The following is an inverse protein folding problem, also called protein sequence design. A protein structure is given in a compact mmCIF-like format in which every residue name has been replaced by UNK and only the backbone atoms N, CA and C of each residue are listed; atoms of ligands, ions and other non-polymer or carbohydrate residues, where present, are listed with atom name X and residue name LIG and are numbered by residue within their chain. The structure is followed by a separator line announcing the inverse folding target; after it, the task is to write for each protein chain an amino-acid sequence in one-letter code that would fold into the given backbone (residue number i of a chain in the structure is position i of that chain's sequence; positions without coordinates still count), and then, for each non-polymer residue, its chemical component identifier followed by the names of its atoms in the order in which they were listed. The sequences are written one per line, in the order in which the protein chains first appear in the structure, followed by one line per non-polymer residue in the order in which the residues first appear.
data_IF_954189842251
#
_entry.id   IF_954189842251
#
_cell.length_a   1.000
_cell.length_b   1.000
_cell.length_c   1.000
_cell.angle_alpha   90.00
_cell.angle_beta   90.00
_cell.angle_gamma   90.00
#
_symmetry.space_group_name_H-M   'P 1'
#
loop_
_entity.id
_entity.type
_entity.pdbx_description
1 polymer ?
#
# COMPACT_ATOMS: atom_id res chain seq x y z
N UNK A 1 9.38 19.19 -5.47
CA UNK A 1 9.62 17.41 -4.87
C UNK A 1 9.01 17.09 -4.79
N UNK A 2 8.71 15.77 -5.31
CA UNK A 2 7.13 15.10 -5.38
C UNK A 2 7.27 14.18 -3.91
N UNK A 3 5.82 14.21 -3.66
CA UNK A 3 5.19 13.89 -2.22
C UNK A 3 4.97 12.71 -2.45
N UNK A 4 5.78 11.52 -1.48
CA UNK A 4 5.76 10.20 -1.35
C UNK A 4 4.71 9.97 -0.63
N UNK A 5 4.03 8.39 -0.70
CA UNK A 5 3.29 8.18 0.04
C UNK A 5 3.14 6.75 0.34
N UNK A 6 2.91 5.76 0.66
CA UNK A 6 3.15 4.39 0.88
C UNK A 6 1.23 3.93 0.70
N UNK A 7 1.01 3.03 -0.05
CA UNK A 7 -0.62 2.48 -0.18
C UNK A 7 -0.29 1.24 0.62
N UNK A 8 -2.11 1.84 1.31
CA UNK A 8 -2.09 0.29 1.62
C UNK A 8 -2.81 -0.78 0.89
N UNK A 9 -2.84 -1.91 1.23
CA UNK A 9 -3.50 -2.99 0.52
C UNK A 9 -4.79 -2.82 0.24
N UNK A 10 -6.37 -1.78 1.06
CA UNK A 10 -7.81 -1.29 0.46
C UNK A 10 -7.12 -0.12 -0.19
N UNK A 11 -6.11 0.35 -0.59
CA UNK A 11 -6.15 1.78 -1.30
C UNK A 11 -5.84 1.30 -2.72
N UNK A 12 -5.11 0.68 -2.80
CA UNK A 12 -4.54 -0.19 -3.87
C UNK A 12 -5.79 -1.55 -4.85
N UNK A 13 -6.71 -1.92 -4.07
CA UNK A 13 -8.05 -2.55 -4.35
C UNK A 13 -8.80 -1.62 -4.81
N UNK A 14 -9.10 -0.30 -4.11
CA UNK A 14 -10.01 0.88 -4.39
C UNK A 14 -9.53 0.95 -5.93
N UNK A 15 -8.27 1.29 -6.33
CA UNK A 15 -8.06 2.20 -7.45
C UNK A 15 -8.25 0.68 -8.77
N UNK A 16 -7.98 -0.55 -8.39
CA UNK A 16 -8.53 -0.84 -9.38
C UNK A 16 -9.84 -1.57 -9.46
N UNK A 17 -10.47 -1.14 -8.73
CA UNK A 17 -11.97 -0.87 -8.91
C UNK A 17 -12.39 0.42 -9.50
N UNK A 18 -11.90 1.38 -10.13
CA UNK A 18 -12.28 2.46 -10.29
C UNK A 18 -12.44 3.50 -9.02
N UNK A 19 -11.88 3.42 -8.26
CA UNK A 19 -12.27 4.50 -6.69
C UNK A 19 -10.88 5.45 -6.76
N UNK A 20 -11.08 6.45 -5.94
CA UNK A 20 -10.36 7.36 -6.29
C UNK A 20 -9.63 8.04 -7.26
N UNK A 21 -10.10 7.85 -8.57
CA UNK A 21 -9.75 8.34 -9.64
C UNK A 21 -8.50 9.64 -9.80
N UNK A 22 -9.17 10.55 -9.18
CA UNK A 22 -8.42 11.82 -9.36
C UNK A 22 -6.89 11.86 -8.81
N UNK A 23 -6.93 10.69 -7.17
CA UNK A 23 -5.76 10.66 -6.63
C UNK A 23 -4.70 9.44 -7.53
N UNK A 24 -5.40 8.37 -8.03
CA UNK A 24 -4.72 8.17 -9.15
C UNK A 24 -3.95 8.51 -9.70
N UNK A 25 -5.07 8.98 -10.86
CA UNK A 25 -4.31 10.23 -12.33
C UNK A 25 -3.07 11.33 -11.36
N UNK A 26 -2.75 11.48 -9.94
CA UNK A 26 -1.91 12.21 -9.75
C UNK A 26 -0.42 11.25 -9.93
N UNK A 27 -0.55 9.86 -9.34
CA UNK A 27 0.26 8.81 -9.27
C UNK A 27 1.22 9.09 -10.89
N UNK A 28 -0.17 8.71 -11.58
CA UNK A 28 -0.14 8.50 -12.84
C UNK A 28 1.04 9.56 -13.77
N UNK A 29 0.52 10.56 -13.09
CA UNK A 29 1.07 12.16 -13.91
C UNK A 29 2.58 12.28 -13.42
N UNK A 30 2.80 11.51 -12.49
CA UNK A 30 4.14 11.90 -11.77
C UNK A 30 4.51 12.74 -10.67
N UNK A 31 2.47 13.21 -10.11
CA UNK A 31 3.00 14.36 -8.90
C UNK A 31 3.02 13.54 -8.16
N UNK A 32 2.91 12.48 -7.69
CA UNK A 32 2.89 11.66 -5.95
C UNK A 32 3.54 10.04 -7.09
N UNK A 33 4.82 9.67 -5.52
CA UNK A 33 5.41 8.48 -5.91
C UNK A 33 4.98 7.82 -4.46
N UNK A 34 4.49 6.90 -5.87
CA UNK A 34 3.78 5.81 -4.73
C UNK A 34 4.66 5.01 -4.35
N UNK A 35 4.70 3.93 -3.43
CA UNK A 35 5.33 2.95 -2.53
C UNK A 35 4.74 2.19 -2.27
N UNK A 36 4.56 0.59 -2.24
CA UNK A 36 4.15 -0.12 -1.57
C UNK A 36 4.32 -1.25 -0.74
N UNK A 37 4.41 -1.50 0.41
CA UNK A 37 4.91 -2.68 1.18
C UNK A 37 5.08 -4.39 0.07
N UNK A 38 5.89 -4.92 0.74
CA UNK A 38 5.54 -6.14 -0.15
C UNK A 38 4.80 -7.04 0.59
N UNK A 39 4.55 -7.05 1.82
CA UNK A 39 3.41 -7.82 2.29
C UNK A 39 1.78 -7.28 2.13
N UNK A 40 1.74 -5.93 1.74
CA UNK A 40 0.62 -5.44 1.27
C UNK A 40 0.22 -5.64 -0.38
N UNK A 41 1.62 -6.07 -1.09
CA UNK A 41 1.01 -6.79 -2.43
C UNK A 41 0.95 -8.20 -2.09
N UNK A 42 1.48 -8.77 -1.10
CA UNK A 42 0.72 -10.10 -1.03
C UNK A 42 -0.38 -10.22 -0.63
N UNK A 43 -0.96 -9.52 0.19
CA UNK A 43 -2.39 -8.81 0.64
C UNK A 43 -3.29 -8.77 -0.59
N UNK A 44 -3.21 -8.17 -1.21
CA UNK A 44 -3.61 -7.73 -2.78
C UNK A 44 -3.64 -8.68 -3.47
N UNK A 45 -2.49 -9.70 -3.97
CA UNK A 45 -2.68 -10.73 -4.32
C UNK A 45 -3.85 -11.85 -4.48
N UNK A 46 -3.57 -11.94 -2.86
CA UNK A 46 -4.16 -12.91 -2.03
C UNK A 46 -5.90 -12.66 -2.20
N UNK A 47 -6.19 -11.64 -1.76
CA UNK A 47 -7.73 -10.51 -2.05
C UNK A 47 -8.39 -11.25 -3.65
N UNK A 48 -7.51 -10.57 -4.16
CA UNK A 48 -7.83 -11.39 -5.69
C UNK A 48 -7.92 -12.25 -6.50
N UNK A 49 -7.26 -13.28 -6.30
CA UNK A 49 -7.13 -15.06 -5.98
C UNK A 49 -8.08 -15.44 -4.89
N UNK A 50 -8.47 -15.15 -4.08
CA UNK A 50 -10.25 -15.89 -3.64
C UNK A 50 -11.00 -14.93 -4.47
N UNK A 51 -11.25 -13.50 -4.90
CA UNK A 51 -12.06 -13.23 -5.73
C UNK A 51 -12.32 -14.24 -6.99
N UNK A 52 -11.29 -14.10 -7.88
CA UNK A 52 -11.22 -13.91 -9.59
C UNK A 52 -10.41 -15.33 -10.14
N UNK A 53 -9.83 -15.92 -9.01
CA UNK A 53 -8.96 -17.13 -9.08
C UNK A 53 -7.96 -16.99 -9.45
N UNK A 54 -6.73 -17.70 -9.40
CA UNK A 54 -5.43 -17.40 -9.43
C UNK A 54 -4.67 -16.82 -11.13
N UNK A 55 -5.41 -17.64 -11.87
CA UNK A 55 -5.23 -16.64 -13.14
C UNK A 55 -4.74 -15.76 -13.34
N UNK A 56 -6.47 -14.79 -12.92
CA UNK A 56 -6.87 -13.50 -13.12
C UNK A 56 -5.89 -12.43 -12.08
N UNK A 57 -5.54 -13.13 -10.62
CA UNK A 57 -5.10 -12.38 -9.89
C UNK A 57 -3.28 -12.63 -10.19
N UNK A 58 -3.07 -12.92 -10.90
CA UNK A 58 -1.79 -13.58 -11.28
C UNK A 58 -1.00 -12.43 -12.43
N UNK A 59 -2.41 -12.10 -13.08
CA UNK A 59 -2.03 -11.24 -14.31
C UNK A 59 -2.28 -9.79 -13.73
N UNK A 60 -3.31 -9.90 -12.85
CA UNK A 60 -3.66 -8.27 -12.45
C UNK A 60 -1.75 -7.89 -11.51
N UNK A 61 -1.81 -8.64 -10.75
CA UNK A 61 -0.71 -8.27 -10.00
C UNK A 61 0.92 -8.04 -10.76
N UNK A 62 0.79 -8.78 -11.74
CA UNK A 62 2.65 -8.92 -13.20
C UNK A 62 2.10 -7.58 -13.58
N UNK A 63 0.62 -6.75 -13.66
CA UNK A 63 0.35 -6.03 -14.29
C UNK A 63 1.04 -4.75 -13.59
N UNK A 64 0.50 -4.65 -12.49
CA UNK A 64 1.16 -4.04 -11.39
C UNK A 64 2.60 -3.84 -11.03
N UNK A 65 3.20 -4.60 -10.86
CA UNK A 65 4.75 -4.52 -10.61
C UNK A 65 5.10 -4.03 -12.51
N UNK A 66 4.82 -4.52 -13.63
CA UNK A 66 4.96 -4.23 -14.69
C UNK A 66 4.94 -2.89 -14.97
N UNK A 67 3.91 -2.13 -14.32
CA UNK A 67 3.76 -0.59 -14.65
C UNK A 67 4.76 -0.15 -14.20
N UNK A 68 5.64 -0.04 -13.16
CA UNK A 68 6.34 1.04 -12.55
C UNK A 68 6.03 2.34 -12.30
N UNK A 69 4.21 2.57 -11.90
CA UNK A 69 3.69 3.57 -11.12
C UNK A 69 3.89 3.42 -9.79
N UNK A 70 3.89 2.04 -9.09
CA UNK A 70 4.12 1.79 -8.08
C UNK A 70 5.52 0.92 -7.37
N UNK A 71 6.49 1.91 -6.76
CA UNK A 71 7.63 1.36 -5.94
C UNK A 71 7.37 -0.21 -4.86
N UNK A 72 7.71 -1.07 -5.09
CA UNK A 72 8.09 -2.20 -4.22
C UNK A 72 8.77 -2.06 -3.35
N UNK A 73 8.57 -2.15 -2.39
CA UNK A 73 9.34 -2.24 -0.82
C UNK A 73 9.60 -3.25 -0.27
N UNK A 74 10.63 -4.18 -0.16
CA UNK A 74 11.22 -5.18 0.50
C UNK A 74 10.83 -5.11 2.44
N UNK A 75 10.74 -5.96 2.83
CA UNK A 75 11.04 -6.23 4.31
C UNK A 75 12.28 -5.82 4.52
N UNK A 76 12.60 -4.42 5.12
CA UNK A 76 14.20 -4.62 5.39
C UNK A 76 14.10 -4.74 7.32
N UNK A 77 15.31 -4.91 7.81
CA UNK A 77 15.44 -5.28 9.58
C UNK A 77 14.63 -4.31 10.11
N UNK A 78 14.87 -2.75 9.85
CA UNK A 78 14.02 -1.39 10.29
C UNK A 78 12.48 -1.72 10.27
N UNK A 79 12.07 -2.04 8.98
CA UNK A 79 10.82 -2.14 8.90
C UNK A 79 9.98 -3.06 9.66
N UNK A 80 10.82 -4.08 9.78
CA UNK A 80 10.11 -5.83 10.32
C UNK A 80 9.70 -5.60 11.69
N UNK A 81 11.01 -4.61 12.74
CA UNK A 81 10.94 -3.75 13.68
C UNK A 81 9.83 -2.50 14.10
N UNK A 82 9.56 -1.83 13.02
CA UNK A 82 8.48 -0.37 13.23
C UNK A 82 7.15 -1.22 13.07
N UNK A 83 7.12 -1.99 12.33
CA UNK A 83 5.68 -2.76 11.55
C UNK A 83 5.20 -3.42 12.85
N UNK A 84 6.32 -4.76 13.78
CA UNK A 84 5.98 -5.69 14.64
C UNK A 84 5.67 -4.66 15.64
N UNK A 85 6.73 -3.51 16.39
CA UNK A 85 6.24 -2.47 17.42
C UNK A 85 4.70 -1.69 17.06
N UNK A 86 4.26 -1.41 15.87
CA UNK A 86 2.81 -1.36 15.91
C UNK A 86 1.86 -2.11 15.76
N UNK A 87 1.94 -3.08 15.85
CA UNK A 87 0.85 -4.46 15.93
C UNK A 87 0.84 -4.78 17.13
N UNK A 88 1.80 -4.38 18.72
CA UNK A 88 2.68 -4.62 19.50
C UNK A 88 1.53 -3.85 20.48
N UNK A 89 1.21 -2.30 20.31
CA UNK A 89 0.72 -1.21 20.08
C UNK A 89 -0.64 -0.98 19.91
N UNK A 90 -0.88 -1.11 18.58
CA UNK A 90 -2.14 -1.01 18.15
C UNK A 90 -2.99 -2.32 17.26
N UNK A 91 -4.38 -2.31 17.83
CA UNK A 91 -5.36 -2.99 17.01
C UNK A 91 -5.86 -3.05 15.79
N UNK A 92 -4.89 -3.15 14.97
CA UNK A 92 -4.96 -3.06 13.54
C UNK A 92 -4.37 -4.29 13.08
N UNK A 93 -4.55 -4.34 11.50
CA UNK A 93 -4.11 -5.98 11.17
C UNK A 93 -2.40 -5.61 11.02
N UNK A 94 -1.77 -6.99 10.71
CA UNK A 94 -0.44 -6.89 10.59
C UNK A 94 0.07 -6.13 9.32
N UNK A 95 -0.73 -6.12 8.51
CA UNK A 95 -0.46 -5.68 7.41
C UNK A 95 -1.08 -3.92 6.96
N UNK A 96 -1.57 -3.70 8.24
CA UNK A 96 -1.72 -2.39 8.50
C UNK A 96 -0.38 -1.61 8.42
N UNK A 97 0.06 -2.95 9.74
CA UNK A 97 1.67 -2.23 10.63
C UNK A 97 2.17 -1.92 9.68
N UNK A 98 2.43 -2.88 8.55
CA UNK A 98 3.81 -2.66 7.22
C UNK A 98 3.63 -1.52 6.53
N UNK A 99 2.03 -1.57 6.34
CA UNK A 99 2.21 -0.03 5.18
C UNK A 99 2.65 0.92 6.64
N UNK A 100 2.02 0.86 7.76
CA UNK A 100 2.76 2.20 8.56
C UNK A 100 4.49 2.42 8.47
N UNK A 101 4.77 1.14 9.24
CA UNK A 101 6.28 0.52 8.95
C UNK A 101 6.71 1.19 7.85
N UNK A 102 6.40 0.71 6.73
CA UNK A 102 7.25 1.05 5.48
C UNK A 102 7.16 2.67 5.72
N UNK A 103 6.08 3.14 5.74
CA UNK A 103 5.91 5.10 5.79
C UNK A 103 7.23 5.64 6.55
N UNK A 104 7.08 4.86 7.80
CA UNK A 104 8.13 5.56 8.83
C UNK A 104 9.58 4.93 8.13
N UNK A 105 9.53 4.00 7.36
CA UNK A 105 10.76 3.78 7.33
C UNK A 105 11.41 5.18 5.95
N UNK A 106 10.38 5.01 5.13
CA UNK A 106 10.67 5.97 4.38
C UNK A 106 10.26 7.84 4.71
N UNK A 107 10.33 7.66 6.01
CA UNK A 107 10.01 8.95 6.42
C UNK A 107 8.38 9.76 6.07
N UNK A 108 7.53 9.31 5.66
CA UNK A 108 6.26 9.70 5.02
C UNK A 108 5.28 9.14 5.60
N UNK A 109 4.13 9.41 5.44
CA UNK A 109 2.70 8.89 5.43
C UNK A 109 2.67 7.91 4.71
N UNK A 110 1.46 6.88 5.45
CA UNK A 110 0.49 5.15 4.32
C UNK A 110 -0.77 6.07 4.60
N UNK A 111 -1.08 5.55 2.99
CA UNK A 111 -2.80 6.07 2.99
C UNK A 111 -3.29 5.24 3.15
N UNK A 112 -4.56 4.86 3.97
CA UNK A 112 -5.62 4.46 4.08
C UNK A 112 -7.26 4.82 3.77
N UNK A 113 -7.89 3.66 3.30
CA UNK A 113 -9.09 3.91 3.09
C UNK A 113 -10.14 3.81 4.15
N UNK A 114 -10.41 4.83 4.70
CA UNK A 114 -11.59 5.25 5.84
C UNK A 114 -13.19 5.40 4.71
N UNK A 115 -13.73 4.41 4.84
CA UNK A 115 -15.56 4.65 4.05
C UNK A 115 -15.29 4.73 2.72
N UNK A 116 -15.09 6.04 2.48
CA UNK A 116 -15.40 6.95 1.39
C UNK A 116 -13.79 7.47 0.89
N UNK A 117 -13.18 8.00 1.93
CA UNK A 117 -11.99 8.98 2.15
C UNK A 117 -10.64 7.84 2.30
N UNK A 118 -9.87 8.72 1.47
CA UNK A 118 -8.28 8.65 1.37
C UNK A 118 -7.92 9.15 2.45
N UNK A 119 -7.05 8.20 3.95
CA UNK A 119 -6.34 8.73 5.05
C UNK A 119 -5.49 8.62 5.20
N UNK A 120 -3.96 9.79 5.39
CA UNK A 120 -2.96 9.79 5.43
C UNK A 120 -2.73 9.27 7.23
N UNK A 121 -2.03 8.15 7.53
CA UNK A 121 -1.96 8.10 8.92
C UNK A 121 0.01 7.87 8.68
N UNK A 122 0.59 8.55 9.72
CA UNK A 122 1.85 8.40 9.93
C UNK A 122 2.22 7.72 11.91
N UNK A 123 3.61 7.29 12.08
CA UNK A 123 3.53 6.64 13.54
C UNK A 123 3.50 7.68 15.05
N UNK A 124 3.08 8.82 14.14
CA UNK A 124 3.24 9.84 15.73
C UNK A 124 1.51 9.87 16.47
N UNK A 125 1.22 9.49 15.77
CA UNK A 125 -0.78 9.04 16.31
C UNK A 125 -0.61 8.11 17.62
#
# INVERSE_FOLDING_TARGET
MMKKVVLDTGVILSFLEGEFREYYDKILNQEVSAYVSVVNLAEVYYVLCRKLGRKKAEKIVKGLIKSGYFEIVGVKPKILKYASECKCTYSISLADCFAVGTAKFLNTKALFRREKELVGINDEV
#
